data_IF_292134600633
#
_entry.id   IF_292134600633
#
_cell.length_a   1.000
_cell.length_b   1.000
_cell.length_c   1.000
_cell.angle_alpha   90.00
_cell.angle_beta   90.00
_cell.angle_gamma   90.00
#
_symmetry.space_group_name_H-M   'P 1'
#
loop_
_entity.id
_entity.type
_entity.pdbx_description
1 polymer ?
2 non-polymer ?
3 water ?
#
# COMPACT_ATOMS: atom_id res chain seq x y z
N UNK A 2 8.83 18.59 13.94
CA UNK A 2 10.23 18.20 13.59
C UNK A 2 10.47 18.40 12.10
N UNK A 3 9.65 17.75 11.29
CA UNK A 3 9.74 17.86 9.84
C UNK A 3 8.37 18.22 9.28
N UNK A 4 8.23 18.16 7.96
CA UNK A 4 6.97 18.49 7.30
C UNK A 4 6.10 17.24 7.16
N UNK A 5 4.94 17.23 7.81
CA UNK A 5 4.06 16.07 7.72
C UNK A 5 2.82 16.34 6.90
N UNK A 6 2.83 17.46 6.18
CA UNK A 6 1.72 17.80 5.33
C UNK A 6 1.76 16.83 4.15
N UNK A 7 0.64 16.16 3.92
CA UNK A 7 0.53 15.20 2.84
C UNK A 7 0.94 15.81 1.51
N UNK A 8 0.60 17.08 1.33
CA UNK A 8 0.92 17.79 0.10
C UNK A 8 2.43 17.96 -0.09
N UNK A 9 3.21 17.73 0.95
CA UNK A 9 4.66 17.89 0.86
C UNK A 9 5.36 16.58 0.53
N UNK A 10 4.64 15.48 0.67
CA UNK A 10 5.21 14.16 0.42
C UNK A 10 5.62 13.92 -1.01
N UNK A 11 6.87 13.52 -1.19
CA UNK A 11 7.40 13.21 -2.50
C UNK A 11 6.93 11.80 -2.83
N UNK A 12 6.72 11.55 -4.12
CA UNK A 12 6.31 10.23 -4.55
C UNK A 12 7.25 9.83 -5.68
N UNK A 13 7.12 8.59 -6.14
CA UNK A 13 8.00 8.06 -7.17
C UNK A 13 8.01 8.85 -8.47
N UNK A 14 9.15 9.45 -8.78
CA UNK A 14 9.29 10.22 -10.00
C UNK A 14 9.12 9.31 -11.21
N UNK A 15 8.36 9.77 -12.19
CA UNK A 15 8.12 9.00 -13.40
C UNK A 15 7.74 7.55 -13.12
N UNK A 16 6.87 7.33 -12.14
CA UNK A 16 6.45 5.98 -11.79
C UNK A 16 6.06 5.20 -13.04
N UNK A 17 6.61 4.00 -13.16
CA UNK A 17 6.38 3.13 -14.30
C UNK A 17 5.51 1.93 -13.92
N UNK A 18 4.24 1.99 -14.30
CA UNK A 18 3.28 0.93 -13.98
C UNK A 18 3.72 -0.46 -14.43
N UNK A 19 4.27 -0.55 -15.64
CA UNK A 19 4.72 -1.83 -16.18
C UNK A 19 5.78 -2.47 -15.29
N UNK A 20 6.82 -1.70 -14.98
CA UNK A 20 7.90 -2.20 -14.14
C UNK A 20 7.40 -2.58 -12.76
N UNK A 21 6.28 -1.99 -12.35
CA UNK A 21 5.73 -2.25 -11.03
C UNK A 21 4.83 -3.48 -11.00
N UNK A 22 4.42 -3.94 -12.18
CA UNK A 22 3.54 -5.11 -12.25
C UNK A 22 4.16 -6.33 -11.59
N UNK A 23 3.31 -7.29 -11.25
CA UNK A 23 3.81 -8.50 -10.63
C UNK A 23 3.44 -8.64 -9.17
N UNK A 24 4.08 -9.61 -8.53
CA UNK A 24 3.81 -9.92 -7.14
C UNK A 24 4.63 -9.06 -6.19
N UNK A 25 3.93 -8.48 -5.22
CA UNK A 25 4.55 -7.67 -4.19
C UNK A 25 4.05 -8.22 -2.87
N UNK A 26 4.98 -8.55 -1.99
CA UNK A 26 4.63 -9.08 -0.69
C UNK A 26 4.68 -7.95 0.32
N UNK A 27 3.58 -7.75 1.03
CA UNK A 27 3.54 -6.70 2.04
C UNK A 27 4.41 -7.17 3.20
N UNK A 28 5.43 -6.39 3.53
CA UNK A 28 6.32 -6.76 4.63
C UNK A 28 5.96 -6.00 5.89
N UNK A 29 5.33 -4.85 5.72
CA UNK A 29 4.94 -4.04 6.86
C UNK A 29 3.75 -3.20 6.46
N UNK A 30 3.00 -2.77 7.46
CA UNK A 30 1.84 -1.96 7.19
C UNK A 30 1.58 -1.03 8.34
N UNK A 31 1.16 0.18 8.00
CA UNK A 31 0.78 1.18 8.99
C UNK A 31 -0.72 1.12 8.77
N UNK A 32 -1.46 0.77 9.81
CA UNK A 32 -2.90 0.65 9.69
C UNK A 32 -3.67 1.95 9.79
N UNK A 33 -4.79 2.04 9.07
CA UNK A 33 -5.63 3.23 9.10
C UNK A 33 -6.67 2.89 10.16
N UNK A 34 -7.62 3.78 10.41
CA UNK A 34 -8.65 3.47 11.38
C UNK A 34 -9.47 2.33 10.79
N UNK A 35 -9.93 1.41 11.64
CA UNK A 35 -10.71 0.29 11.14
C UNK A 35 -9.93 -0.48 10.09
N UNK A 36 -8.76 -0.96 10.48
CA UNK A 36 -7.90 -1.70 9.58
C UNK A 36 -8.60 -2.91 8.98
N UNK A 37 -8.24 -3.24 7.75
CA UNK A 37 -8.87 -4.36 7.07
C UNK A 37 -7.88 -5.50 6.82
N UNK A 38 -6.88 -5.28 5.98
CA UNK A 38 -5.89 -6.32 5.71
C UNK A 38 -5.03 -6.52 6.96
N UNK A 39 -5.07 -7.74 7.48
CA UNK A 39 -4.33 -8.09 8.69
C UNK A 39 -2.90 -8.56 8.41
N UNK A 40 -2.77 -9.67 7.69
CA UNK A 40 -1.44 -10.19 7.36
C UNK A 40 -1.48 -11.12 6.16
N UNK A 41 -0.35 -11.75 5.87
CA UNK A 41 -0.26 -12.66 4.73
C UNK A 41 -0.74 -11.94 3.50
N UNK A 42 -0.46 -10.64 3.46
CA UNK A 42 -0.88 -9.81 2.36
C UNK A 42 0.03 -9.88 1.15
N UNK A 43 -0.53 -10.37 0.06
CA UNK A 43 0.20 -10.50 -1.18
C UNK A 43 -0.59 -9.82 -2.28
N UNK A 44 0.03 -8.84 -2.90
CA UNK A 44 -0.62 -8.08 -3.96
C UNK A 44 -0.06 -8.49 -5.32
N UNK A 45 -0.92 -8.45 -6.33
CA UNK A 45 -0.52 -8.78 -7.68
C UNK A 45 -0.95 -7.60 -8.54
N UNK A 46 0.04 -6.87 -9.04
CA UNK A 46 -0.23 -5.70 -9.87
C UNK A 46 -0.14 -6.01 -11.35
N UNK A 47 -0.98 -5.34 -12.12
CA UNK A 47 -1.00 -5.53 -13.56
C UNK A 47 -1.31 -4.20 -14.23
N UNK A 48 -1.08 -4.14 -15.53
CA UNK A 48 -1.38 -2.94 -16.30
C UNK A 48 -1.88 -3.43 -17.65
N UNK A 49 -3.08 -3.00 -18.02
CA UNK A 49 -3.65 -3.43 -19.30
C UNK A 49 -3.07 -2.62 -20.45
N UNK A 50 -3.35 -3.07 -21.67
CA UNK A 50 -2.82 -2.41 -22.85
C UNK A 50 -3.17 -0.92 -22.94
N UNK A 51 -4.17 -0.49 -22.18
CA UNK A 51 -4.57 0.92 -22.19
C UNK A 51 -3.74 1.71 -21.19
N UNK A 52 -2.84 1.02 -20.50
CA UNK A 52 -2.00 1.68 -19.52
C UNK A 52 -2.65 1.78 -18.16
N UNK A 53 -3.82 1.17 -18.00
CA UNK A 53 -4.51 1.21 -16.73
C UNK A 53 -3.99 0.16 -15.77
N UNK A 54 -3.52 0.62 -14.62
CA UNK A 54 -3.00 -0.27 -13.61
C UNK A 54 -4.14 -0.80 -12.76
N UNK A 55 -4.03 -2.05 -12.36
CA UNK A 55 -5.04 -2.68 -11.53
C UNK A 55 -4.29 -3.64 -10.62
N UNK A 56 -4.99 -4.20 -9.64
CA UNK A 56 -4.34 -5.12 -8.74
C UNK A 56 -5.33 -6.00 -8.02
N UNK A 57 -4.83 -7.12 -7.52
CA UNK A 57 -5.63 -8.03 -6.75
C UNK A 57 -4.76 -8.25 -5.53
N UNK A 58 -5.36 -8.71 -4.45
CA UNK A 58 -4.60 -8.95 -3.25
C UNK A 58 -5.27 -10.08 -2.50
N UNK A 59 -4.45 -10.85 -1.80
CA UNK A 59 -4.94 -11.96 -1.01
C UNK A 59 -4.28 -11.82 0.35
N UNK A 60 -5.03 -12.14 1.40
CA UNK A 60 -4.48 -12.04 2.74
C UNK A 60 -5.53 -12.19 3.81
N UNK A 61 -5.08 -12.31 5.05
CA UNK A 61 -5.96 -12.45 6.20
C UNK A 61 -6.56 -11.08 6.47
N UNK A 62 -7.88 -11.00 6.47
CA UNK A 62 -8.57 -9.74 6.73
C UNK A 62 -9.46 -9.89 7.95
N UNK A 63 -9.61 -8.81 8.71
CA UNK A 63 -10.45 -8.86 9.90
C UNK A 63 -11.85 -8.37 9.58
N UNK A 64 -12.78 -9.31 9.47
CA UNK A 64 -14.16 -8.99 9.16
C UNK A 64 -14.86 -8.40 10.38
N UNK A 65 -15.00 -9.22 11.42
CA UNK A 65 -15.67 -8.79 12.63
C UNK A 65 -14.75 -8.47 13.80
N UNK A 66 -15.38 -8.06 14.89
CA UNK A 66 -14.70 -7.68 16.12
C UNK A 66 -13.62 -8.65 16.59
N UNK A 67 -13.99 -9.90 16.80
CA UNK A 67 -13.06 -10.89 17.32
C UNK A 67 -12.31 -11.80 16.35
N UNK A 68 -12.83 -12.01 15.14
CA UNK A 68 -12.12 -12.89 14.22
C UNK A 68 -11.99 -12.46 12.76
N UNK A 69 -10.99 -13.03 12.08
CA UNK A 69 -10.69 -12.72 10.69
C UNK A 69 -10.99 -13.85 9.71
N UNK A 70 -10.37 -13.78 8.53
CA UNK A 70 -10.56 -14.77 7.48
C UNK A 70 -9.70 -14.44 6.25
N UNK A 71 -9.52 -15.41 5.37
CA UNK A 71 -8.75 -15.20 4.15
C UNK A 71 -9.67 -14.57 3.11
N UNK A 72 -9.19 -13.54 2.44
CA UNK A 72 -10.01 -12.87 1.44
C UNK A 72 -9.23 -12.40 0.21
N UNK A 73 -9.92 -12.38 -0.93
CA UNK A 73 -9.33 -11.94 -2.18
C UNK A 73 -9.89 -10.56 -2.50
N UNK A 74 -9.00 -9.61 -2.73
CA UNK A 74 -9.41 -8.25 -3.03
C UNK A 74 -9.06 -7.88 -4.45
N UNK A 75 -9.77 -6.89 -4.97
CA UNK A 75 -9.55 -6.42 -6.32
C UNK A 75 -9.46 -4.91 -6.27
N UNK A 76 -8.58 -4.34 -7.09
CA UNK A 76 -8.42 -2.91 -7.12
C UNK A 76 -8.08 -2.39 -8.50
N UNK A 77 -8.69 -1.28 -8.87
CA UNK A 77 -8.45 -0.65 -10.15
C UNK A 77 -7.96 0.76 -9.85
N UNK A 78 -6.90 1.17 -10.52
CA UNK A 78 -6.36 2.49 -10.27
C UNK A 78 -6.63 3.48 -11.38
N UNK A 79 -7.07 4.67 -10.99
CA UNK A 79 -7.35 5.74 -11.94
C UNK A 79 -6.20 6.72 -11.82
N UNK A 80 -5.61 7.06 -12.96
CA UNK A 80 -4.49 7.99 -13.01
C UNK A 80 -4.87 9.39 -12.56
N UNK A 81 -3.85 10.17 -12.22
CA UNK A 81 -4.02 11.56 -11.82
C UNK A 81 -2.89 12.26 -12.54
N UNK A 82 -2.75 13.56 -12.32
CA UNK A 82 -1.70 14.34 -12.97
C UNK A 82 -0.32 13.81 -12.61
N UNK A 83 -0.21 13.22 -11.43
CA UNK A 83 1.05 12.68 -10.94
C UNK A 83 1.10 11.18 -11.25
N UNK A 84 2.10 10.75 -12.04
CA UNK A 84 2.25 9.34 -12.41
C UNK A 84 2.33 8.36 -11.24
N UNK A 85 2.69 8.87 -10.07
CA UNK A 85 2.82 8.02 -8.88
C UNK A 85 1.60 8.09 -7.96
N UNK A 86 0.66 8.97 -8.26
CA UNK A 86 -0.53 9.10 -7.42
C UNK A 86 -1.77 8.60 -8.14
N UNK A 87 -2.51 7.72 -7.48
CA UNK A 87 -3.70 7.14 -8.06
C UNK A 87 -4.91 7.20 -7.16
N UNK A 88 -6.05 6.88 -7.74
CA UNK A 88 -7.30 6.81 -7.01
C UNK A 88 -7.57 5.32 -7.16
N UNK A 89 -7.63 4.62 -6.04
CA UNK A 89 -7.85 3.18 -6.10
C UNK A 89 -9.23 2.75 -5.66
N UNK A 90 -10.01 2.25 -6.61
CA UNK A 90 -11.33 1.74 -6.30
C UNK A 90 -11.08 0.27 -6.00
N UNK A 91 -11.53 -0.18 -4.84
CA UNK A 91 -11.33 -1.57 -4.48
C UNK A 91 -12.58 -2.23 -3.95
N UNK A 92 -12.55 -3.56 -3.93
CA UNK A 92 -13.67 -4.34 -3.46
C UNK A 92 -13.18 -5.76 -3.27
N UNK A 93 -13.96 -6.58 -2.58
CA UNK A 93 -13.56 -7.95 -2.36
C UNK A 93 -14.34 -8.86 -3.29
N UNK A 94 -13.77 -10.03 -3.60
CA UNK A 94 -14.46 -10.97 -4.46
C UNK A 94 -15.79 -11.27 -3.80
N UNK A 95 -15.79 -11.26 -2.47
CA UNK A 95 -17.00 -11.48 -1.70
C UNK A 95 -17.68 -10.13 -1.58
N UNK A 96 -18.92 -10.06 -2.05
CA UNK A 96 -19.71 -8.84 -2.04
C UNK A 96 -19.69 -8.06 -0.72
N UNK A 97 -19.72 -8.77 0.40
CA UNK A 97 -19.74 -8.13 1.71
C UNK A 97 -18.40 -7.57 2.18
N UNK A 98 -17.32 -7.92 1.49
CA UNK A 98 -15.99 -7.43 1.86
C UNK A 98 -15.93 -5.91 1.73
N UNK A 99 -15.02 -5.29 2.47
CA UNK A 99 -14.86 -3.85 2.44
C UNK A 99 -14.65 -3.33 1.02
N UNK A 100 -15.46 -2.35 0.63
CA UNK A 100 -15.36 -1.73 -0.68
C UNK A 100 -15.05 -0.26 -0.43
N UNK A 101 -14.41 0.39 -1.39
CA UNK A 101 -14.10 1.79 -1.20
C UNK A 101 -13.24 2.39 -2.29
N UNK A 102 -12.76 3.60 -2.04
CA UNK A 102 -11.93 4.30 -2.99
C UNK A 102 -10.94 5.14 -2.20
N UNK A 103 -9.68 4.72 -2.22
CA UNK A 103 -8.64 5.44 -1.50
C UNK A 103 -7.59 5.98 -2.45
N UNK A 104 -6.92 7.04 -2.01
CA UNK A 104 -5.83 7.58 -2.79
C UNK A 104 -4.83 6.44 -2.67
N UNK A 105 -3.99 6.27 -3.67
CA UNK A 105 -2.98 5.22 -3.62
C UNK A 105 -1.73 5.83 -4.21
N UNK A 106 -0.77 6.12 -3.35
CA UNK A 106 0.46 6.73 -3.81
C UNK A 106 1.62 5.78 -3.74
N UNK A 107 2.41 5.73 -4.82
CA UNK A 107 3.60 4.91 -4.80
C UNK A 107 4.65 5.93 -4.37
N UNK A 108 4.93 5.95 -3.07
CA UNK A 108 5.88 6.88 -2.51
C UNK A 108 7.28 6.64 -3.06
N UNK A 109 7.67 5.38 -3.12
CA UNK A 109 8.97 5.07 -3.66
C UNK A 109 9.00 3.60 -4.00
N UNK A 110 9.90 3.26 -4.91
CA UNK A 110 10.09 1.89 -5.33
C UNK A 110 11.28 1.84 -6.27
N UNK A 111 11.92 0.68 -6.34
CA UNK A 111 13.03 0.50 -7.25
C UNK A 111 12.57 -0.60 -8.22
N UNK A 112 11.28 -0.91 -8.13
CA UNK A 112 10.60 -1.90 -8.98
C UNK A 112 10.93 -3.37 -8.80
N UNK A 113 12.20 -3.71 -8.59
CA UNK A 113 12.55 -5.11 -8.45
C UNK A 113 12.87 -5.54 -7.03
N UNK A 114 12.71 -4.65 -6.06
CA UNK A 114 13.04 -5.01 -4.69
C UNK A 114 12.02 -4.54 -3.66
N UNK A 115 11.80 -3.24 -3.61
CA UNK A 115 10.89 -2.67 -2.62
C UNK A 115 9.94 -1.64 -3.18
N UNK A 116 8.88 -1.39 -2.43
CA UNK A 116 7.89 -0.41 -2.81
C UNK A 116 7.30 0.11 -1.52
N UNK A 117 7.06 1.41 -1.48
CA UNK A 117 6.45 2.03 -0.32
C UNK A 117 5.21 2.69 -0.87
N UNK A 118 4.06 2.25 -0.38
CA UNK A 118 2.77 2.77 -0.80
C UNK A 118 2.21 3.62 0.33
N UNK A 119 1.34 4.55 -0.01
CA UNK A 119 0.77 5.41 1.00
C UNK A 119 -0.59 5.87 0.56
N UNK A 120 -1.47 6.05 1.53
CA UNK A 120 -2.81 6.52 1.26
C UNK A 120 -3.28 7.34 2.43
N UNK A 121 -3.70 8.57 2.17
CA UNK A 121 -4.25 9.36 3.24
C UNK A 121 -5.73 9.39 2.91
N UNK A 122 -6.52 8.74 3.75
CA UNK A 122 -7.95 8.66 3.55
C UNK A 122 -8.65 9.94 3.94
N UNK A 123 -8.04 10.68 4.86
CA UNK A 123 -8.65 11.91 5.34
C UNK A 123 -7.59 12.85 5.87
N UNK A 124 -7.61 14.08 5.38
CA UNK A 124 -6.63 15.06 5.82
C UNK A 124 -7.08 15.77 7.08
N UNK A 125 -6.10 16.18 7.88
CA UNK A 125 -6.37 16.97 9.06
C UNK A 125 -6.49 18.37 8.47
N UNK A 126 -7.02 19.30 9.26
CA UNK A 126 -7.20 20.66 8.78
C UNK A 126 -5.89 21.42 8.57
N UNK A 127 -4.78 20.84 9.02
CA UNK A 127 -3.48 21.47 8.86
C UNK A 127 -2.70 20.81 7.72
N UNK A 128 -3.37 19.97 6.94
CA UNK A 128 -2.69 19.34 5.82
C UNK A 128 -2.04 18.02 6.14
N UNK A 129 -1.84 17.72 7.42
CA UNK A 129 -1.24 16.44 7.80
C UNK A 129 -2.34 15.42 7.60
N UNK A 130 -1.98 14.14 7.59
CA UNK A 130 -3.00 13.13 7.39
C UNK A 130 -3.70 12.74 8.68
N UNK A 131 -5.03 12.65 8.63
CA UNK A 131 -5.80 12.29 9.81
C UNK A 131 -5.99 10.80 9.91
N UNK A 132 -6.06 10.15 8.76
CA UNK A 132 -6.27 8.71 8.71
C UNK A 132 -5.51 8.19 7.51
N UNK A 133 -4.40 7.52 7.78
CA UNK A 133 -3.56 7.02 6.71
C UNK A 133 -3.24 5.56 6.87
N UNK A 134 -2.74 4.99 5.79
CA UNK A 134 -2.26 3.63 5.84
C UNK A 134 -1.15 3.55 4.83
N UNK A 135 -0.27 2.60 5.04
CA UNK A 135 0.86 2.48 4.17
C UNK A 135 1.35 1.06 4.21
N UNK A 136 1.76 0.58 3.04
CA UNK A 136 2.29 -0.75 2.88
C UNK A 136 3.69 -0.64 2.35
N UNK A 137 4.56 -1.47 2.91
CA UNK A 137 5.92 -1.56 2.43
C UNK A 137 5.89 -2.92 1.77
N UNK A 138 6.20 -2.97 0.48
CA UNK A 138 6.19 -4.23 -0.25
C UNK A 138 7.59 -4.68 -0.60
N UNK A 139 7.72 -5.99 -0.75
CA UNK A 139 8.99 -6.60 -1.13
C UNK A 139 8.69 -7.61 -2.23
N UNK A 140 9.59 -7.72 -3.20
CA UNK A 140 9.40 -8.68 -4.27
C UNK A 140 9.63 -10.07 -3.69
N UNK A 141 10.47 -10.12 -2.65
CA UNK A 141 10.80 -11.37 -1.97
C UNK A 141 10.11 -11.46 -0.61
N UNK A 142 9.28 -12.50 -0.41
CA UNK A 142 8.55 -12.70 0.84
C UNK A 142 9.47 -12.75 2.06
N UNK A 143 10.73 -13.09 1.82
CA UNK A 143 11.70 -13.20 2.91
C UNK A 143 12.19 -11.86 3.43
N UNK A 144 11.79 -10.78 2.77
CA UNK A 144 12.20 -9.47 3.23
C UNK A 144 13.07 -8.70 2.28
N UNK A 145 13.31 -7.45 2.63
CA UNK A 145 14.13 -6.55 1.85
C UNK A 145 15.59 -6.66 2.23
N UNK A 146 16.49 -6.34 1.29
CA UNK A 146 17.93 -6.40 1.57
C UNK A 146 18.17 -5.19 2.46
N UNK A 147 19.32 -5.14 3.15
CA UNK A 147 19.60 -4.00 4.02
C UNK A 147 19.53 -2.62 3.35
N UNK A 148 20.11 -2.48 2.16
CA UNK A 148 20.09 -1.20 1.47
C UNK A 148 18.66 -0.70 1.24
N UNK A 149 17.79 -1.60 0.79
CA UNK A 149 16.39 -1.25 0.54
C UNK A 149 15.68 -0.97 1.86
N UNK A 150 15.96 -1.80 2.86
CA UNK A 150 15.35 -1.63 4.17
C UNK A 150 15.63 -0.22 4.67
N UNK A 151 16.88 0.23 4.51
CA UNK A 151 17.27 1.55 4.99
C UNK A 151 16.58 2.66 4.21
N UNK A 152 16.42 2.45 2.91
CA UNK A 152 15.74 3.44 2.09
C UNK A 152 14.29 3.50 2.53
N UNK A 153 13.69 2.34 2.75
CA UNK A 153 12.29 2.30 3.17
C UNK A 153 12.13 3.01 4.52
N UNK A 154 13.05 2.77 5.45
CA UNK A 154 12.96 3.44 6.74
C UNK A 154 12.93 4.96 6.55
N UNK A 155 13.78 5.46 5.66
CA UNK A 155 13.82 6.89 5.39
C UNK A 155 12.47 7.34 4.83
N UNK A 156 11.95 6.57 3.88
CA UNK A 156 10.67 6.89 3.27
C UNK A 156 9.57 6.91 4.32
N UNK A 157 9.58 5.93 5.22
CA UNK A 157 8.56 5.87 6.26
C UNK A 157 8.62 7.12 7.13
N UNK A 158 9.83 7.58 7.41
CA UNK A 158 9.97 8.76 8.24
C UNK A 158 9.48 9.99 7.50
N UNK A 159 9.76 10.05 6.20
CA UNK A 159 9.31 11.18 5.39
C UNK A 159 7.79 11.25 5.39
N UNK A 160 7.14 10.09 5.53
CA UNK A 160 5.68 10.04 5.57
C UNK A 160 5.16 10.30 6.99
N UNK A 161 6.07 10.48 7.93
CA UNK A 161 5.73 10.70 9.33
C UNK A 161 5.01 9.49 9.89
N UNK A 162 5.45 8.31 9.45
CA UNK A 162 4.84 7.06 9.87
C UNK A 162 5.82 6.04 10.41
N UNK A 163 7.11 6.38 10.39
CA UNK A 163 8.14 5.44 10.82
C UNK A 163 7.93 4.68 12.12
N UNK A 164 7.26 5.29 13.10
CA UNK A 164 7.05 4.60 14.37
C UNK A 164 5.75 3.83 14.38
N UNK A 165 4.97 3.94 13.31
CA UNK A 165 3.64 3.34 13.27
C UNK A 165 3.36 2.12 12.41
N UNK A 166 4.40 1.38 12.03
CA UNK A 166 4.20 0.19 11.23
C UNK A 166 4.27 -1.07 12.06
N UNK A 167 3.74 -2.13 11.49
CA UNK A 167 3.82 -3.43 12.12
C UNK A 167 4.21 -4.37 11.00
N UNK A 168 4.93 -5.41 11.35
CA UNK A 168 5.37 -6.37 10.36
C UNK A 168 4.23 -7.27 9.91
N UNK A 169 4.23 -7.56 8.62
CA UNK A 169 3.23 -8.44 8.03
C UNK A 169 3.93 -9.77 7.83
N UNK A 170 3.35 -10.82 8.39
CA UNK A 170 3.93 -12.14 8.27
C UNK A 170 3.32 -12.94 7.13
N UNK A 171 4.10 -13.87 6.60
CA UNK A 171 3.67 -14.72 5.51
C UNK A 171 3.94 -16.15 5.94
N UNK A 172 2.90 -16.81 6.43
CA UNK A 172 3.00 -18.18 6.91
C UNK A 172 2.01 -19.11 6.22
N UNK A 173 1.77 -18.87 4.94
CA UNK A 173 0.85 -19.70 4.17
C UNK A 173 -0.55 -19.83 4.75
N UNK A 174 -0.93 -18.91 5.62
CA UNK A 174 -2.25 -18.94 6.23
C UNK A 174 -3.33 -18.99 5.15
N UNK A 175 -3.05 -18.35 4.02
CA UNK A 175 -3.99 -18.32 2.90
C UNK A 175 -3.33 -18.79 1.61
X LIG B 1 -6.80 -0.23 4.06
X LIG B 1 -6.12 -0.66 2.86
X LIG B 1 -7.12 -1.48 4.96
X LIG B 1 -6.54 -1.34 6.27
X LIG B 1 -6.60 -2.78 4.32
X LIG B 1 -5.25 -3.04 4.67
X LIG C 1 -7.93 -3.07 0.45
X LIG C 1 -7.28 -1.79 0.37
X LIG C 1 -7.85 -3.83 -0.93
X LIG C 1 -7.15 -5.07 -0.74
X LIG C 1 -7.10 -3.01 -2.03
X LIG C 1 -7.21 -3.61 -3.33
X LIG D 1 -3.40 -2.02 -0.55
X LIG D 1 -2.82 -0.87 -1.18
X LIG D 1 -3.00 -3.34 -1.31
X LIG D 1 -2.28 -4.20 -0.41
X LIG D 1 -2.09 -3.06 -2.55
X LIG D 1 -2.84 -2.66 -3.70
X LIG E 1 4.74 -16.08 -9.21
X LIG E 1 4.38 -14.70 -9.12
X LIG E 1 3.46 -17.00 -9.08
X LIG E 1 3.32 -17.78 -10.28
X LIG E 1 2.15 -16.17 -8.87
X LIG E 1 1.07 -16.94 -8.34
X LIG F 1 2.01 20.54 11.71
X LIG F 1 0.85 19.75 11.41
X LIG F 1 2.18 20.66 13.28
X LIG F 1 3.45 20.12 13.67
X LIG F 1 1.07 19.91 14.03
X LIG F 1 1.31 18.51 14.10
X LIG G 1 -4.83 17.65 -2.60
X LIG G 1 -4.97 18.24 -1.30
X LIG G 1 -5.12 16.09 -2.55
X LIG G 1 -6.23 15.80 -3.42
X LIG G 1 -5.47 15.60 -1.10
X LIG G 1 -4.67 14.49 -0.68
#
# INVERSE_FOLDING_TARGET
MERDCRVSSFRVKENFDKARFSGTWYAMAKKDPEGLFLQDNIVAEFSVDETGQMSATAKGRVRLLNNWDVCADMVGTFTDTEDPAKFKMKYWGVASFLQKGNDDHWIVDTDYDTYAVQYSCRLLNLDGTCADSYSFVFSRDPNGLPPEAQKIVRQRQEELCLARQYRLIVHNGYCDGRSERNL
GOL C1 O1 C2 O2 C3 O3
GOL C1 O1 C2 O2 C3 O3
GOL C1 O1 C2 O2 C3 O3
GOL C1 O1 C2 O2 C3 O3
GOL C1 O1 C2 O2 C3 O3
GOL C1 O1 C2 O2 C3 O3
#
